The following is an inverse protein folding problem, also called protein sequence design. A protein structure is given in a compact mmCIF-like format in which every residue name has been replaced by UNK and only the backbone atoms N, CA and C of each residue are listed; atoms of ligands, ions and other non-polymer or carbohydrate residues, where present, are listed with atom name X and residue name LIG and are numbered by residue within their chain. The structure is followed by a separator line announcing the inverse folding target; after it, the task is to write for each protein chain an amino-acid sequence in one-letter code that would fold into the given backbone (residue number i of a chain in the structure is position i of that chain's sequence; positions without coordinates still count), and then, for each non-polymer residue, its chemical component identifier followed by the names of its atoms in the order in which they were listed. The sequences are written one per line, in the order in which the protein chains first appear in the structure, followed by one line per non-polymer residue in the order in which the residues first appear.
data_IF_048024898698
#
_entry.id   IF_048024898698
#
_cell.length_a   1.000
_cell.length_b   1.000
_cell.length_c   1.000
_cell.angle_alpha   90.00
_cell.angle_beta   90.00
_cell.angle_gamma   90.00
#
_symmetry.space_group_name_H-M   'P 1'
#
loop_
_entity.id
_entity.type
_entity.pdbx_description
1 polymer ?
#
# COMPACT_ATOMS: atom_id res chain seq x y z
N UNK A 1 13.75 -16.79 -27.22
CA UNK A 1 14.25 -16.36 -25.86
C UNK A 1 13.25 -16.80 -24.97
N UNK A 2 13.82 -17.23 -24.17
CA UNK A 2 12.83 -18.25 -23.18
C UNK A 2 13.23 -17.24 -22.11
N UNK A 3 11.73 -16.84 -21.85
CA UNK A 3 11.51 -15.55 -20.87
C UNK A 3 11.79 -16.39 -19.44
N UNK A 4 12.67 -16.24 -18.71
CA UNK A 4 12.86 -16.83 -16.85
C UNK A 4 11.10 -16.05 -16.25
N UNK A 5 10.66 -17.38 -16.43
CA UNK A 5 9.55 -17.05 -15.38
C UNK A 5 9.76 -16.96 -14.09
N UNK A 6 9.77 -15.57 -13.59
CA UNK A 6 10.20 -15.32 -12.10
C UNK A 6 9.05 -16.29 -11.21
N UNK A 7 9.96 -16.80 -10.34
CA UNK A 7 9.47 -17.67 -9.19
C UNK A 7 9.35 -17.45 -8.03
N UNK A 8 7.96 -17.03 -7.98
CA UNK A 8 7.44 -16.59 -6.68
C UNK A 8 6.35 -17.13 -6.34
N UNK A 9 5.61 -17.46 -5.11
CA UNK A 9 4.59 -18.19 -5.01
C UNK A 9 3.20 -17.90 -4.80
N UNK A 10 2.51 -18.72 -5.47
CA UNK A 10 1.09 -18.18 -5.75
C UNK A 10 0.08 -18.50 -4.55
N UNK A 11 -0.44 -17.93 -3.84
CA UNK A 11 -1.50 -18.21 -3.15
C UNK A 11 -3.30 -17.39 -3.28
N UNK A 12 -3.79 -18.97 -3.73
CA UNK A 12 -4.68 -18.92 -4.32
C UNK A 12 -6.26 -19.08 -3.21
N UNK A 13 -7.16 -17.47 -3.06
CA UNK A 13 -7.97 -17.40 -2.14
C UNK A 13 -7.60 -16.32 -1.04
N UNK A 14 -6.30 -15.85 -1.25
CA UNK A 14 -5.51 -15.12 -0.41
C UNK A 14 -6.45 -13.24 -0.39
N UNK A 15 -7.16 -13.46 -1.47
CA UNK A 15 -8.00 -12.07 -1.54
C UNK A 15 -9.59 -12.86 -1.76
N UNK A 16 -10.61 -11.68 -2.41
CA UNK A 16 -12.08 -12.20 -2.44
C UNK A 16 -12.73 -10.80 -2.71
N UNK A 17 -12.83 -10.60 -3.78
CA UNK A 17 -14.25 -9.40 -4.48
C UNK A 17 -15.44 -10.34 -5.05
N UNK A 18 -16.12 -9.97 -3.77
CA UNK A 18 -18.02 -10.23 -3.73
C UNK A 18 -17.94 -11.59 -4.05
N UNK A 19 -17.50 -12.62 -3.18
CA UNK A 19 -17.35 -14.01 -3.06
C UNK A 19 -16.43 -14.64 -3.65
N UNK A 20 -15.91 -13.55 -5.10
CA UNK A 20 -14.74 -14.57 -6.15
C UNK A 20 -13.56 -14.25 -5.32
N UNK A 21 -12.86 -15.45 -5.43
CA UNK A 21 -11.42 -15.82 -4.93
C UNK A 21 -10.47 -15.38 -5.82
N UNK A 22 -9.33 -14.43 -5.24
CA UNK A 22 -8.46 -13.80 -6.19
C UNK A 22 -7.06 -14.09 -5.33
N UNK A 23 -5.98 -14.56 -6.55
CA UNK A 23 -4.86 -14.93 -5.99
C UNK A 23 -3.58 -13.79 -5.51
N UNK A 24 -3.34 -14.38 -4.67
CA UNK A 24 -2.09 -13.21 -4.14
C UNK A 24 -0.73 -13.43 -5.31
N UNK A 25 0.27 -13.30 -5.32
CA UNK A 25 1.65 -13.57 -5.76
C UNK A 25 2.51 -12.97 -4.81
N UNK A 26 3.54 -13.84 -4.32
CA UNK A 26 4.41 -13.39 -3.61
C UNK A 26 3.83 -13.58 -1.68
N UNK A 27 5.02 -13.99 -1.42
CA UNK A 27 4.77 -14.46 0.47
C UNK A 27 4.23 -13.10 1.08
N UNK A 28 3.43 -13.72 2.18
CA UNK A 28 3.11 -12.77 3.35
C UNK A 28 4.49 -12.61 3.91
N UNK A 29 4.16 -10.62 4.28
CA UNK A 29 5.18 -10.24 5.52
C UNK A 29 4.76 -10.75 6.66
N UNK A 30 5.65 -10.56 7.56
CA UNK A 30 5.33 -11.23 9.39
C UNK A 30 5.73 -9.18 10.10
N UNK A 31 4.79 -9.39 11.52
CA UNK A 31 5.61 -8.85 12.00
C UNK A 31 6.97 -8.74 12.46
N UNK A 32 8.02 -7.71 12.57
CA UNK A 32 9.15 -8.28 12.40
C UNK A 32 10.16 -8.20 11.67
N UNK A 33 10.04 -8.11 9.93
CA UNK A 33 10.12 -8.13 9.05
C UNK A 33 10.89 -6.90 8.44
N UNK A 34 12.01 -6.85 7.83
CA UNK A 34 12.42 -5.57 7.24
C UNK A 34 11.56 -5.28 5.97
N UNK A 35 10.92 -4.16 5.75
CA UNK A 35 10.30 -3.93 5.06
C UNK A 35 11.03 -3.85 3.40
N UNK A 36 10.57 -4.44 2.66
CA UNK A 36 10.82 -4.61 1.24
C UNK A 36 11.36 -2.94 0.62
N UNK A 37 12.29 -2.67 0.21
CA UNK A 37 12.64 -1.53 -0.28
C UNK A 37 11.92 -1.26 -2.16
N UNK A 38 11.26 -0.80 -2.63
CA UNK A 38 10.63 -0.21 -4.08
C UNK A 38 10.74 1.08 -4.09
N UNK A 39 11.31 1.28 -5.31
CA UNK A 39 10.85 2.19 -6.01
C UNK A 39 9.36 2.68 -6.98
N UNK A 40 8.89 3.56 -6.23
CA UNK A 40 7.38 3.64 -7.25
C UNK A 40 7.62 5.26 -8.00
N UNK A 41 6.59 5.08 -8.91
CA UNK A 41 6.30 6.23 -9.81
C UNK A 41 5.29 7.54 -9.04
N UNK A 42 5.63 8.72 -8.98
CA UNK A 42 5.09 9.68 -8.46
C UNK A 42 4.52 10.13 -9.53
N UNK A 43 3.42 11.54 -9.22
CA UNK A 43 3.08 11.95 -9.93
C UNK A 43 3.52 13.10 -11.22
N UNK A 44 2.64 13.02 -12.13
CA UNK A 44 3.19 13.49 -13.35
C UNK A 44 3.82 12.72 -14.43
N UNK A 45 3.99 13.72 -15.52
CA UNK A 45 4.23 13.08 -16.70
C UNK A 45 5.66 12.52 -16.99
N UNK A 46 7.01 13.07 -16.76
CA UNK A 46 8.09 12.89 -15.71
C UNK A 46 8.34 12.40 -14.23
N UNK A 47 7.43 11.22 -13.94
CA UNK A 47 7.43 10.98 -12.23
C UNK A 47 8.54 11.10 -10.80
N UNK A 48 8.64 11.69 -10.58
CA UNK A 48 9.58 11.43 -9.14
C UNK A 48 9.18 10.09 -8.39
N UNK A 49 10.58 9.80 -8.40
CA UNK A 49 10.76 8.12 -7.66
C UNK A 49 10.10 8.62 -5.95
N UNK A 50 9.18 7.72 -5.87
CA UNK A 50 9.10 7.97 -4.35
C UNK A 50 9.38 6.18 -3.52
N UNK A 51 10.10 5.88 -2.79
CA UNK A 51 10.82 4.86 -2.35
C UNK A 51 10.48 4.71 -0.99
N UNK A 52 10.06 3.60 -0.45
CA UNK A 52 9.75 2.82 0.82
C UNK A 52 11.01 3.57 1.83
N UNK A 53 12.32 3.75 0.93
CA UNK A 53 13.82 3.55 1.97
C UNK A 53 13.59 5.03 1.90
N UNK A 54 12.82 6.30 1.54
CA UNK A 54 12.78 7.62 1.65
C UNK A 54 11.89 8.12 3.29
N UNK A 55 11.39 6.88 3.91
CA UNK A 55 10.83 7.51 4.97
C UNK A 55 11.59 6.49 6.29
N UNK A 56 12.80 6.48 6.18
CA UNK A 56 13.60 5.97 6.97
C UNK A 56 13.68 7.23 8.05
N UNK A 57 13.42 6.62 9.56
CA UNK A 57 14.11 7.64 10.56
C UNK A 57 12.35 8.08 10.73
N UNK A 58 11.34 8.08 10.42
CA UNK A 58 9.84 7.84 10.31
C UNK A 58 8.94 6.46 10.25
N UNK A 59 8.05 6.82 11.10
CA UNK A 59 7.24 5.81 11.16
C UNK A 59 6.16 5.87 9.61
N UNK A 60 5.80 5.00 8.96
CA UNK A 60 5.05 4.68 7.97
C UNK A 60 3.77 4.11 7.84
N UNK A 61 2.68 4.61 7.29
CA UNK A 61 1.42 3.73 7.40
C UNK A 61 1.60 3.79 5.93
N UNK A 62 1.67 2.30 5.01
CA UNK A 62 1.64 2.01 4.00
C UNK A 62 0.36 1.50 3.68
N UNK A 63 -0.60 1.66 2.61
CA UNK A 63 -1.75 1.61 2.61
C UNK A 63 -1.63 1.19 1.05
N UNK A 64 -1.82 -0.18 0.65
CA UNK A 64 -1.98 -0.62 -0.44
C UNK A 64 -3.37 -0.85 -1.06
N UNK A 65 -4.00 -0.15 -2.15
CA UNK A 65 -5.29 -0.31 -2.41
C UNK A 65 -5.54 -0.67 -3.74
N UNK A 66 -6.64 -1.18 -4.35
CA UNK A 66 -6.81 -1.64 -5.82
C UNK A 66 -6.84 -0.76 -6.60
N UNK A 67 -7.25 0.30 -6.32
CA UNK A 67 -7.70 1.69 -7.15
C UNK A 67 -8.55 2.40 -6.60
N UNK A 68 -8.11 4.02 -6.67
CA UNK A 68 -8.66 5.32 -6.17
C UNK A 68 -9.82 5.45 -6.61
N UNK A 69 -10.46 4.69 -8.34
CA UNK A 69 -11.54 5.10 -8.59
C UNK A 69 -12.67 3.91 -8.13
N UNK A 70 -12.21 3.17 -6.94
CA UNK A 70 -13.46 2.35 -6.40
C UNK A 70 -14.07 2.54 -5.13
N UNK A 71 -15.12 2.31 -5.11
CA UNK A 71 -16.34 2.94 -3.70
C UNK A 71 -15.27 3.28 -2.05
N UNK A 72 -14.70 1.59 -2.70
CA UNK A 72 -13.70 1.43 -1.23
C UNK A 72 -12.67 2.29 -0.79
N UNK A 73 -11.82 2.60 -1.85
CA UNK A 73 -10.47 2.41 -1.82
C UNK A 73 -10.51 4.42 -1.66
N UNK A 74 -11.60 4.68 -2.38
CA UNK A 74 -11.94 6.35 -2.23
C UNK A 74 -12.58 6.27 -1.01
N UNK A 75 -13.21 5.82 0.03
CA UNK A 75 -13.83 6.23 1.41
C UNK A 75 -12.43 5.92 1.99
N UNK A 76 -11.45 5.01 1.87
CA UNK A 76 -10.16 4.35 2.50
C UNK A 76 -9.33 5.74 2.90
N UNK A 77 -9.11 6.46 1.24
CA UNK A 77 -7.72 6.94 1.74
C UNK A 77 -8.33 8.63 1.73
N UNK A 78 -9.97 8.75 1.92
CA UNK A 78 -10.12 10.12 2.46
C UNK A 78 -10.07 10.01 4.12
N UNK A 79 -10.35 8.64 4.73
CA UNK A 79 -10.30 8.35 5.85
C UNK A 79 -8.38 8.23 6.53
N UNK A 80 -8.03 7.65 5.56
CA UNK A 80 -6.46 8.22 5.97
C UNK A 80 -5.77 9.41 5.79
N UNK A 81 -6.22 10.16 5.10
CA UNK A 81 -5.89 11.35 5.08
C UNK A 81 -6.92 12.48 6.28
N UNK A 82 -7.56 12.39 7.04
CA UNK A 82 -8.62 12.54 7.93
C UNK A 82 -7.46 11.73 9.20
N UNK A 83 -7.31 11.12 9.49
CA UNK A 83 -6.42 10.57 10.38
C UNK A 83 -5.02 11.19 10.44
N UNK A 84 -3.87 10.93 9.46
CA UNK A 84 -3.30 11.45 9.17
C UNK A 84 -3.03 13.58 9.54
N UNK A 85 -4.37 14.28 9.54
CA UNK A 85 -3.92 15.63 10.17
C UNK A 85 -4.10 15.44 11.70
N UNK A 86 -4.49 14.41 12.38
CA UNK A 86 -4.68 14.02 13.50
C UNK A 86 -3.33 13.70 14.65
N UNK A 87 -2.49 13.03 13.44
CA UNK A 87 -0.98 12.76 13.31
C UNK A 87 -0.03 13.65 13.73
N UNK A 88 1.18 13.33 14.48
CA UNK A 88 2.36 13.95 14.74
C UNK A 88 3.14 13.87 13.40
N UNK A 89 4.26 14.95 13.39
CA UNK A 89 5.17 14.86 12.03
C UNK A 89 6.10 13.97 12.19
N UNK A 90 6.16 13.01 13.38
CA UNK A 90 7.07 11.60 12.96
C UNK A 90 6.00 10.43 12.40
N UNK A 91 5.23 10.41 11.99
CA UNK A 91 4.17 9.47 11.13
C UNK A 91 3.78 9.98 9.83
N UNK A 92 4.19 9.23 8.77
CA UNK A 92 3.85 9.68 7.41
C UNK A 92 2.68 8.63 6.59
N UNK A 93 2.40 9.50 6.04
CA UNK A 93 1.43 7.96 5.36
C UNK A 93 1.00 8.36 3.45
N UNK A 94 1.70 6.97 2.95
CA UNK A 94 1.67 6.57 2.02
C UNK A 94 1.04 5.66 1.71
N UNK A 95 0.11 6.02 0.03
CA UNK A 95 -1.01 4.98 -0.33
C UNK A 95 -0.55 4.78 -1.59
N UNK A 96 -0.57 3.20 -1.90
CA UNK A 96 0.11 2.81 -3.21
C UNK A 96 -0.79 2.47 -3.90
N UNK A 97 -1.26 1.97 -5.60
CA UNK A 97 -2.25 1.37 -6.21
C UNK A 97 -1.33 1.27 -7.55
N UNK A 98 -2.25 0.41 -8.50
CA UNK A 98 -1.81 0.34 -9.95
C UNK A 98 -1.75 1.60 -10.53
N UNK A 99 -3.10 2.83 -10.48
CA UNK A 99 -3.93 3.75 -10.83
C UNK A 99 -2.00 4.39 -11.55
N UNK A 100 -2.31 5.22 -13.12
CA UNK A 100 -1.49 5.65 -13.43
C UNK A 100 -1.20 7.51 -12.12
N UNK A 101 -0.18 7.70 -12.46
CA UNK A 101 0.17 8.79 -11.18
C UNK A 101 -0.85 10.41 -12.04
N UNK A 102 -0.94 10.46 -13.19
CA UNK A 102 -2.07 11.20 -13.62
C UNK A 102 -3.45 10.95 -12.91
N UNK A 103 -3.79 10.05 -13.18
CA UNK A 103 -5.04 9.71 -12.44
C UNK A 103 -5.02 10.05 -10.80
N UNK A 104 -4.19 9.86 -10.22
CA UNK A 104 -4.00 9.92 -8.74
C UNK A 104 -4.29 11.40 -8.77
N UNK A 105 -3.06 11.92 -9.30
CA UNK A 105 -3.31 13.48 -9.13
C UNK A 105 -4.38 14.12 -9.15
N UNK A 106 -5.08 13.42 -10.51
CA UNK A 106 -6.99 14.12 -10.47
C UNK A 106 -7.34 14.08 -9.35
N UNK A 107 -7.18 12.56 -8.96
CA UNK A 107 -8.21 12.23 -8.18
C UNK A 107 -8.03 12.54 -6.62
N UNK A 108 -6.55 12.75 -6.13
CA UNK A 108 -6.16 14.00 -5.08
C UNK A 108 -7.10 15.26 -5.05
N UNK A 109 -6.51 15.67 -6.32
CA UNK A 109 -7.20 16.99 -6.08
C UNK A 109 -8.75 16.91 -5.94
N UNK A 110 -9.34 16.38 -6.96
CA UNK A 110 -11.13 16.53 -6.23
C UNK A 110 -11.02 15.79 -5.02
N UNK A 111 -10.58 15.10 -4.29
CA UNK A 111 -10.80 14.69 -3.18
C UNK A 111 -9.97 15.34 -1.78
N UNK A 112 -9.35 16.34 -1.81
CA UNK A 112 -8.21 17.57 -1.03
C UNK A 112 -7.50 16.50 -0.46
N UNK A 113 -6.79 15.42 -0.97
CA UNK A 113 -6.32 14.63 -0.68
C UNK A 113 -4.61 14.69 -0.70
N UNK A 114 -3.99 15.20 0.66
CA UNK A 114 -2.66 15.70 0.49
C UNK A 114 -1.40 14.70 0.71
N UNK A 115 -1.63 13.80 1.19
CA UNK A 115 -0.54 12.87 1.72
C UNK A 115 -0.14 12.09 0.03
N UNK A 116 0.96 11.34 0.71
CA UNK A 116 1.37 10.86 -0.41
C UNK A 116 0.70 9.96 -1.24
N UNK A 117 0.52 9.60 -2.64
CA UNK A 117 0.27 8.77 -3.34
C UNK A 117 1.25 8.60 -4.66
N UNK A 118 1.48 6.88 -4.72
CA UNK A 118 2.42 6.66 -5.27
C UNK A 118 1.84 5.40 -6.03
N UNK A 119 2.95 5.56 -6.99
CA UNK A 119 2.07 4.25 -8.73
C UNK A 119 2.72 3.27 -8.62
N UNK A 120 2.33 1.78 -8.88
CA UNK A 120 3.66 0.66 -8.66
C UNK A 120 3.25 -0.03 -10.10
N UNK A 121 2.45 0.88 -11.19
CA UNK A 121 2.57 0.44 -12.31
C UNK A 121 3.61 -0.20 -13.22
N UNK A 122 4.81 0.84 -12.81
CA UNK A 122 6.26 0.07 -13.02
C UNK A 122 6.74 -0.33 -12.86
N UNK A 123 6.14 -1.23 -11.49
CA UNK A 123 7.08 -1.71 -10.81
C UNK A 123 5.96 -2.63 -10.01
N UNK A 124 5.67 -3.58 -11.02
CA UNK A 124 4.89 -4.49 -9.81
C UNK A 124 5.62 -5.56 -9.15
N UNK A 125 6.63 -5.80 -8.82
CA UNK A 125 7.51 -6.11 -8.45
C UNK A 125 7.35 -6.07 -6.91
N UNK A 126 6.78 -4.94 -6.27
CA UNK A 126 6.61 -4.18 -5.20
C UNK A 126 5.32 -4.76 -5.04
N UNK A 127 4.41 -4.98 -5.58
CA UNK A 127 3.27 -5.94 -5.31
C UNK A 127 3.37 -7.49 -5.33
N UNK A 128 4.50 -8.21 -5.42
CA UNK A 128 5.09 -9.46 -5.39
C UNK A 128 5.41 -9.33 -4.15
N UNK A 129 6.70 -8.73 -3.97
CA UNK A 129 7.37 -8.54 -2.37
C UNK A 129 6.60 -8.32 -0.91
N UNK A 130 5.47 -7.57 -1.30
CA UNK A 130 4.47 -7.37 -0.36
C UNK A 130 3.55 -8.41 -0.13
N UNK A 131 3.50 -9.10 -1.52
CA UNK A 131 2.65 -10.34 -1.60
C UNK A 131 0.82 -9.88 -1.49
N UNK A 132 1.19 -8.54 -2.12
CA UNK A 132 -0.17 -8.09 -2.59
C UNK A 132 -0.99 -7.93 -4.16
N UNK A 133 -0.26 -8.38 -4.88
CA UNK A 133 -0.50 -8.35 -5.89
C UNK A 133 -1.55 -9.61 -6.87
N UNK A 134 -2.60 -8.95 -7.52
CA UNK A 134 -3.78 -10.00 -7.51
C UNK A 134 -3.57 -10.76 -8.97
N UNK A 135 -3.30 -11.69 -9.28
CA UNK A 135 -2.52 -12.43 -10.31
C UNK A 135 -3.82 -12.12 -11.24
N UNK A 136 -4.93 -11.97 -10.94
CA UNK A 136 -5.97 -12.11 -12.43
C UNK A 136 -6.53 -10.82 -12.68
N UNK A 137 -6.28 -9.59 -12.39
CA UNK A 137 -6.19 -8.20 -13.07
C UNK A 137 -5.27 -7.19 -12.85
N UNK A 138 -4.08 -7.90 -11.96
CA UNK A 138 -3.06 -6.73 -11.95
C UNK A 138 -2.96 -6.10 -11.07
N UNK A 139 -3.95 -5.56 -9.74
CA UNK A 139 -4.43 -4.87 -9.32
C UNK A 139 -3.54 -5.09 -7.80
N UNK A 140 -3.75 -4.24 -7.02
CA UNK A 140 -2.96 -4.03 -5.46
C UNK A 140 -4.05 -4.65 -4.46
N UNK A 141 -4.13 -5.73 -4.04
CA UNK A 141 -5.45 -6.31 -3.22
C UNK A 141 -4.65 -5.25 -1.79
N UNK A 142 -6.15 -5.03 -0.97
CA UNK A 142 -6.24 -4.18 0.07
C UNK A 142 -5.13 -4.66 1.56
N UNK A 143 -3.74 -3.95 1.27
CA UNK A 143 -3.47 -4.19 2.76
C UNK A 143 -2.90 -2.99 3.29
N UNK A 144 -3.26 -2.82 4.71
CA UNK A 144 -2.16 -2.09 5.56
C UNK A 144 -0.76 -2.41 6.02
N UNK A 145 0.13 -1.76 6.36
CA UNK A 145 1.65 -2.11 6.58
C UNK A 145 2.02 -0.91 8.14
N UNK A 146 1.91 -1.25 9.07
CA UNK A 146 3.46 0.09 9.43
C UNK A 146 4.19 -0.44 9.79
N UNK A 147 5.41 0.65 9.23
CA UNK A 147 6.63 0.55 9.21
C UNK A 147 7.48 1.62 10.42
N UNK A 148 8.24 0.85 11.14
CA UNK A 148 8.96 1.95 11.88
C UNK A 148 10.47 2.70 11.53
N UNK A 149 10.67 3.37 11.85
CA UNK A 149 12.27 4.39 12.13
C UNK A 149 13.26 3.38 10.96
N UNK A 150 13.09 1.79 11.52
CA UNK A 150 14.45 1.73 10.70
C UNK A 150 13.96 0.66 9.76
N UNK A 151 12.39 0.42 9.45
CA UNK A 151 11.88 0.11 8.13
C UNK A 151 11.50 -1.18 8.73
N UNK A 152 11.30 -1.38 10.27
CA UNK A 152 10.94 -2.59 10.38
C UNK A 152 9.38 -2.73 10.75
N UNK A 153 8.38 -3.63 10.20
CA UNK A 153 6.57 -3.76 10.19
C UNK A 153 6.43 -4.39 11.63
N UNK A 154 5.44 -2.75 12.00
CA UNK A 154 5.41 -3.54 13.77
C UNK A 154 4.01 -3.54 13.48
N UNK A 155 3.36 -3.35 12.21
CA UNK A 155 1.47 -3.78 12.38
C UNK A 155 1.55 -4.12 10.61
N UNK A 156 0.94 -5.04 10.43
CA UNK A 156 0.09 -5.44 8.58
C UNK A 156 -1.37 -5.90 8.91
N UNK A 157 -2.18 -5.88 7.74
CA UNK A 157 -3.20 -6.39 7.81
C UNK A 157 -3.56 -6.60 6.26
N UNK A 158 -3.81 -7.39 5.95
CA UNK A 158 -4.09 -8.15 4.79
C UNK A 158 -5.94 -8.11 4.59
N UNK A 159 -6.42 -6.91 4.10
CA UNK A 159 -8.00 -7.13 3.88
C UNK A 159 -8.08 -8.22 2.84
N UNK A 160 -8.98 -9.04 3.16
CA UNK A 160 -9.28 -10.44 2.42
C UNK A 160 -10.31 -10.17 1.56
N UNK A 161 -11.42 -9.41 2.49
CA UNK A 161 -12.21 -9.08 1.20
C UNK A 161 -12.04 -7.54 0.72
N UNK A 162 -12.33 -7.35 -0.53
CA UNK A 162 -11.56 -5.95 -1.15
C UNK A 162 -13.10 -5.30 -1.04
N UNK A 163 -13.91 -5.13 -0.71
CA UNK A 163 -15.04 -4.42 -0.17
C UNK A 163 -15.04 -3.82 0.92
N UNK A 164 -14.33 -4.08 2.02
CA UNK A 164 -14.18 -4.25 3.77
C UNK A 164 -12.87 -2.91 3.64
N UNK A 165 -12.89 -1.83 4.41
CA UNK A 165 -12.06 -1.68 4.84
C UNK A 165 -11.09 -1.88 6.19
N UNK A 166 -10.17 -1.35 6.23
CA UNK A 166 -9.04 -1.95 7.24
C UNK A 166 -9.52 -1.35 8.39
N UNK A 167 -8.92 -2.21 9.35
CA UNK A 167 -8.81 -1.57 11.01
C UNK A 167 -8.04 -0.67 11.15
N UNK A 168 -8.34 0.48 11.11
CA UNK A 168 -7.87 2.02 11.35
C UNK A 168 -7.42 1.88 12.61
N UNK A 169 -7.91 1.47 13.70
CA UNK A 169 -7.71 1.77 15.15
C UNK A 169 -6.48 0.97 15.60
N UNK A 170 -6.14 -0.21 15.19
CA UNK A 170 -4.98 -1.17 15.30
C UNK A 170 -4.23 -0.81 14.46
N UNK A 171 -3.49 0.08 13.44
CA UNK A 171 -2.72 0.65 12.71
C UNK A 171 -2.62 1.74 13.39
N UNK A 172 -3.28 2.57 13.69
CA UNK A 172 -3.04 3.85 14.26
C UNK A 172 -2.22 3.76 15.45
N UNK A 173 -3.05 2.85 16.50
CA UNK A 173 -2.57 2.44 17.60
C UNK A 173 -0.89 1.83 17.27
N UNK A 174 -0.45 0.78 16.24
CA UNK A 174 0.76 0.60 16.34
C UNK A 174 1.76 1.74 16.28
N UNK A 175 1.29 2.65 14.64
CA UNK A 175 2.06 3.84 14.41
C UNK A 175 2.51 4.86 15.76
N UNK A 176 1.66 5.10 16.47
CA UNK A 176 1.68 5.83 17.67
C UNK A 176 2.71 5.26 18.29
N UNK A 177 2.65 4.08 19.12
CA UNK A 177 3.46 3.26 19.71
C UNK A 177 4.93 3.08 19.16
N UNK A 178 4.92 2.67 17.88
CA UNK A 178 6.51 2.65 17.09
C UNK A 178 6.93 4.45 16.75
N UNK A 179 6.02 5.19 17.20
CA UNK A 179 6.91 6.33 17.07
C UNK A 179 7.18 6.97 18.75
N UNK A 180 6.63 6.71 19.48
CA UNK A 180 6.78 6.94 20.85
C UNK A 180 8.16 6.38 21.29
N UNK A 181 8.47 5.13 20.54
CA UNK A 181 9.88 4.31 20.72
C UNK A 181 11.53 4.88 20.20
#
# INVERSE_FOLDING_TARGET
MAHEQATYTTRPGAFTARGHELTALGDELRVGDLAPDAELAGRGFVPAPVRISDYRGKVLILSCVPSLDTPTCDRETRRWEEERRALGGDIEMLTVSMDLGFAQARWCGAADVTHTTASAYMNQQFGIDYGVLMEENRLLGRAVFVIDRDGRIRHLEYVREQSTEPDYAAALAAAREAAAG
#
